data_IF_597382339906
#
_entry.id   IF_597382339906
#
_cell.length_a   1.000
_cell.length_b   1.000
_cell.length_c   1.000
_cell.angle_alpha   90.00
_cell.angle_beta   90.00
_cell.angle_gamma   90.00
#
_symmetry.space_group_name_H-M   'P 1'
#
loop_
_entity.id
_entity.type
_entity.pdbx_description
1 polymer ?
#
# COMPACT_ATOMS: atom_id res chain seq x y z
N UNK A 1 -29.39 3.36 -12.52
CA UNK A 1 -29.16 3.58 -11.42
C UNK A 1 -27.65 3.36 -11.21
N UNK A 2 -26.95 3.59 -10.59
CA UNK A 2 -25.83 3.46 -9.53
C UNK A 2 -25.66 3.30 -8.44
N UNK A 3 -24.47 2.09 -8.12
CA UNK A 3 -25.20 1.81 -6.50
C UNK A 3 -23.75 1.17 -6.09
N UNK A 4 -23.61 1.38 -4.55
CA UNK A 4 -22.39 0.62 -4.01
C UNK A 4 -22.96 -0.22 -2.80
N UNK A 5 -22.35 -1.43 -2.74
CA UNK A 5 -23.01 -2.52 -1.30
C UNK A 5 -21.66 -2.13 -0.53
N UNK A 6 -22.28 -3.00 0.87
CA UNK A 6 -21.63 -2.18 1.97
C UNK A 6 -21.43 -3.74 2.88
N UNK A 7 -20.87 -4.78 3.34
CA UNK A 7 -20.95 -5.79 3.69
C UNK A 7 -20.16 -6.14 5.33
N UNK A 8 -20.51 -5.93 6.73
CA UNK A 8 -19.62 -5.79 7.59
C UNK A 8 -18.55 -7.00 7.70
N UNK A 9 -17.67 -6.52 8.64
CA UNK A 9 -16.71 -7.85 8.96
C UNK A 9 -17.95 -8.69 10.06
N UNK A 10 -17.73 -10.20 9.81
CA UNK A 10 -19.00 -10.95 10.56
C UNK A 10 -19.89 -10.80 9.85
N UNK A 11 -20.16 -10.51 8.71
CA UNK A 11 -21.48 -10.34 8.11
C UNK A 11 -22.78 -10.52 9.08
N UNK A 12 -23.03 -9.02 9.71
CA UNK A 12 -23.46 -8.42 10.68
C UNK A 12 -24.82 -7.73 10.15
N UNK A 13 -24.15 -7.07 9.04
CA UNK A 13 -25.03 -6.06 8.34
C UNK A 13 -24.74 -6.05 6.97
N UNK A 14 -25.87 -6.32 5.70
CA UNK A 14 -26.01 -5.89 4.36
C UNK A 14 -26.07 -4.08 4.20
N UNK A 15 -25.65 -3.66 3.64
CA UNK A 15 -25.68 -2.54 3.18
C UNK A 15 -25.73 -2.25 1.48
N UNK A 16 -26.99 -1.60 1.23
CA UNK A 16 -26.67 -1.22 -0.33
C UNK A 16 -27.40 0.11 -0.66
N UNK A 17 -26.24 1.33 -1.00
CA UNK A 17 -26.93 2.86 -1.30
C UNK A 17 -27.04 2.66 -2.98
N UNK A 18 -27.96 3.38 -3.17
CA UNK A 18 -27.95 3.77 -4.90
C UNK A 18 -28.82 5.00 -4.90
N UNK A 19 -28.66 5.56 -6.34
CA UNK A 19 -29.02 6.57 -6.75
C UNK A 19 -29.55 6.71 -8.20
N UNK A 20 -29.83 7.23 -8.18
CA UNK A 20 -30.97 7.92 -9.73
C UNK A 20 -30.31 9.52 -10.21
N UNK A 21 -31.55 9.93 -10.90
CA UNK A 21 -31.08 11.37 -11.13
C UNK A 21 -32.32 12.38 -10.11
N UNK A 22 -33.43 11.37 -9.64
CA UNK A 22 -34.32 11.99 -8.26
C UNK A 22 -34.26 11.68 -7.55
N UNK A 23 -33.81 10.18 -7.23
CA UNK A 23 -33.63 9.17 -5.87
C UNK A 23 -32.43 9.02 -5.39
N UNK A 24 -32.56 9.11 -4.06
CA UNK A 24 -31.22 8.20 -3.18
C UNK A 24 -32.27 7.22 -2.16
N UNK A 25 -31.38 5.85 -2.34
CA UNK A 25 -31.95 5.07 -1.54
C UNK A 25 -31.20 4.35 -0.62
N UNK A 26 -30.93 4.14 0.40
CA UNK A 26 -30.38 3.21 1.31
C UNK A 26 -31.15 1.97 1.65
N UNK A 27 -30.70 0.92 1.24
CA UNK A 27 -31.22 -0.24 2.03
C UNK A 27 -29.81 -0.90 2.93
N UNK A 28 -30.63 -1.16 4.50
CA UNK A 28 -29.65 -1.99 5.24
C UNK A 28 -30.68 -3.06 5.68
N UNK A 29 -30.20 -4.24 6.13
CA UNK A 29 -30.47 -5.64 6.53
C UNK A 29 -29.48 -6.15 7.40
N UNK A 30 -30.15 -6.57 8.86
CA UNK A 30 -28.94 -7.07 9.76
C UNK A 30 -29.93 -7.66 10.82
N UNK A 31 -29.74 -8.19 11.86
CA UNK A 31 -30.38 -8.28 13.01
C UNK A 31 -29.57 -7.69 14.04
N UNK A 32 -31.15 -7.09 14.71
CA UNK A 32 -30.51 -6.13 15.65
C UNK A 32 -30.26 -6.87 16.89
N UNK A 33 -29.95 -7.82 16.86
CA UNK A 33 -28.98 -8.54 18.08
C UNK A 33 -27.74 -8.88 17.77
N UNK A 34 -27.44 -7.85 16.40
CA UNK A 34 -26.13 -8.09 15.88
C UNK A 34 -25.65 -9.74 15.35
N UNK A 35 -25.94 -10.31 15.74
CA UNK A 35 -25.84 -11.92 15.27
C UNK A 35 -25.53 -11.95 13.89
N UNK A 36 -23.92 -12.24 13.65
CA UNK A 36 -24.39 -12.44 12.22
C UNK A 36 -24.23 -13.68 11.34
N UNK A 37 -24.58 -13.41 10.11
CA UNK A 37 -25.67 -14.52 9.69
C UNK A 37 -24.88 -14.87 8.29
N UNK A 38 -24.02 -15.75 7.75
CA UNK A 38 -23.21 -16.35 6.50
C UNK A 38 -23.54 -15.43 5.19
N UNK A 39 -25.62 -15.42 4.81
CA UNK A 39 -25.91 -15.00 3.50
C UNK A 39 -26.25 -13.64 3.74
N UNK A 40 -25.59 -13.29 4.97
CA UNK A 40 -25.96 -11.59 4.99
C UNK A 40 -24.84 -10.92 3.74
N UNK A 41 -24.92 -10.65 3.11
CA UNK A 41 -23.89 -9.72 2.17
C UNK A 41 -24.70 -8.52 1.33
N UNK A 42 -24.36 -7.27 0.93
CA UNK A 42 -24.64 -6.21 0.68
C UNK A 42 -25.51 -6.60 -1.12
N UNK A 43 -24.27 -7.68 -1.80
CA UNK A 43 -24.60 -7.70 -3.07
C UNK A 43 -26.09 -8.86 -3.45
N UNK A 44 -26.05 -9.73 -2.50
CA UNK A 44 -26.95 -11.00 -2.70
C UNK A 44 -28.58 -10.94 -1.89
N UNK A 45 -28.22 -9.49 -0.47
CA UNK A 45 -29.01 -9.45 0.00
C UNK A 45 -29.92 -8.10 -0.03
N UNK A 46 -28.98 -7.09 0.33
CA UNK A 46 -29.48 -5.87 0.38
C UNK A 46 -29.84 -5.02 -1.63
N UNK A 47 -29.06 -5.70 -2.09
CA UNK A 47 -29.08 -5.26 -3.34
C UNK A 47 -30.31 -5.57 -4.22
N UNK A 48 -30.55 -6.98 -4.05
CA UNK A 48 -31.86 -7.00 -4.97
C UNK A 48 -32.87 -5.92 -4.22
N UNK A 49 -33.53 -6.11 -2.92
CA UNK A 49 -34.40 -4.86 -2.00
C UNK A 49 -33.99 -3.61 -2.66
N UNK A 50 -33.28 -3.27 -3.11
CA UNK A 50 -32.69 -2.01 -3.62
C UNK A 50 -33.00 -1.80 -5.08
N UNK A 51 -33.05 -3.00 -5.63
CA UNK A 51 -33.64 -2.96 -6.83
C UNK A 51 -35.01 -2.87 -7.08
N UNK A 52 -35.77 -3.80 -6.17
CA UNK A 52 -37.17 -3.38 -6.24
C UNK A 52 -37.53 -2.39 -5.50
N UNK A 53 -36.80 -1.31 -4.68
CA UNK A 53 -37.25 -0.40 -4.27
C UNK A 53 -37.28 0.83 -5.60
N UNK A 54 -35.91 0.81 -6.58
CA UNK A 54 -36.04 1.68 -7.49
C UNK A 54 -37.35 0.96 -8.58
N UNK A 55 -37.58 0.39 -8.62
CA UNK A 55 -38.61 -0.38 -9.48
C UNK A 55 -39.91 -0.01 -9.21
N UNK A 56 -40.17 -0.02 -8.00
CA UNK A 56 -41.33 -0.01 -7.56
C UNK A 56 -41.64 2.08 -7.29
N UNK A 57 -40.77 2.49 -7.19
CA UNK A 57 -41.22 4.00 -7.29
C UNK A 57 -40.61 5.01 -7.96
N UNK A 58 -39.95 4.32 -9.09
CA UNK A 58 -39.52 4.79 -10.73
C UNK A 58 -39.98 4.22 -12.05
N UNK A 59 -40.78 3.57 -11.87
CA UNK A 59 -41.94 2.58 -12.81
C UNK A 59 -41.37 2.72 -14.06
N UNK A 60 -42.05 4.31 -13.96
CA UNK A 60 -41.70 4.94 -15.90
C UNK A 60 -40.96 6.26 -15.58
N UNK A 61 -39.64 6.10 -15.01
CA UNK A 61 -38.26 6.30 -15.21
C UNK A 61 -37.69 6.44 -16.75
N UNK A 62 -38.14 7.85 -17.35
CA UNK A 62 -37.76 8.55 -18.74
C UNK A 62 -35.71 7.53 -18.40
N UNK A 63 -35.43 7.67 -19.47
CA UNK A 63 -34.09 7.07 -19.57
C UNK A 63 -32.48 8.63 -19.44
N UNK A 64 -33.38 9.22 -18.35
CA UNK A 64 -32.96 10.38 -17.97
C UNK A 64 -31.51 10.08 -16.51
N UNK A 65 -30.75 10.58 -17.11
CA UNK A 65 -28.96 10.00 -15.93
C UNK A 65 -28.89 11.84 -15.69
N UNK A 66 -27.94 11.42 -14.89
CA UNK A 66 -27.13 12.57 -14.61
C UNK A 66 -26.03 13.12 -15.80
N UNK A 67 -26.01 13.90 -16.22
CA UNK A 67 -25.23 14.77 -17.01
C UNK A 67 -23.76 15.17 -16.56
N UNK A 68 -22.46 14.95 -17.02
CA UNK A 68 -21.33 15.23 -15.94
C UNK A 68 -21.58 16.91 -16.58
N UNK A 69 -20.75 17.57 -14.92
CA UNK A 69 -20.38 18.84 -15.55
C UNK A 69 -19.54 19.20 -16.31
N UNK A 70 -19.67 20.18 -17.19
CA UNK A 70 -18.92 20.89 -18.14
C UNK A 70 -17.15 21.14 -17.60
N UNK A 71 -17.17 21.27 -16.51
CA UNK A 71 -16.08 21.80 -15.86
C UNK A 71 -15.34 19.62 -15.68
N UNK A 72 -15.69 18.53 -16.28
CA UNK A 72 -15.03 17.39 -16.12
C UNK A 72 -14.54 17.57 -17.38
N UNK A 73 -13.47 17.26 -17.73
CA UNK A 73 -12.18 16.85 -18.82
C UNK A 73 -11.86 15.53 -18.84
N UNK A 74 -11.69 15.37 -20.57
CA UNK A 74 -11.12 13.95 -20.48
C UNK A 74 -9.64 13.86 -20.67
N UNK A 75 -8.53 13.17 -19.99
CA UNK A 75 -7.52 12.88 -20.75
C UNK A 75 -6.97 11.53 -20.78
N UNK A 76 -5.41 11.22 -21.52
CA UNK A 76 -4.61 10.03 -21.77
C UNK A 76 -4.28 9.70 -20.18
N UNK A 77 -4.38 8.59 -20.12
CA UNK A 77 -3.53 8.11 -18.23
C UNK A 77 -2.72 6.81 -18.80
N UNK A 78 -1.80 6.57 -18.41
CA UNK A 78 -1.21 5.21 -18.34
C UNK A 78 -2.27 4.25 -17.90
N UNK A 79 -2.34 3.47 -18.16
CA UNK A 79 -3.02 2.26 -17.88
C UNK A 79 -2.83 1.31 -16.54
N UNK A 80 -1.52 1.69 -16.75
CA UNK A 80 -0.60 0.89 -15.13
C UNK A 80 -0.93 1.88 -13.92
N UNK A 81 -1.03 3.19 -14.35
CA UNK A 81 -0.64 4.41 -13.04
C UNK A 81 -1.58 5.09 -12.91
N UNK A 82 -2.42 5.28 -14.33
CA UNK A 82 -3.24 6.35 -14.00
C UNK A 82 -2.88 7.71 -13.92
N UNK A 83 -1.55 7.69 -14.23
CA UNK A 83 -0.95 9.11 -14.51
C UNK A 83 -0.84 9.50 -15.92
N UNK A 84 -0.52 10.90 -15.97
CA UNK A 84 -0.40 10.91 -17.29
C UNK A 84 0.55 10.70 -17.96
N UNK A 85 0.83 9.95 -19.05
CA UNK A 85 1.90 9.04 -19.80
C UNK A 85 2.97 9.63 -20.28
N UNK A 86 4.06 9.05 -19.93
CA UNK A 86 5.18 9.69 -20.37
C UNK A 86 5.46 8.57 -21.89
N UNK A 87 6.37 8.82 -22.82
CA UNK A 87 7.23 8.32 -23.60
C UNK A 87 7.55 6.52 -23.67
N UNK A 88 7.49 6.11 -21.71
CA UNK A 88 7.61 4.73 -22.15
C UNK A 88 6.15 4.10 -21.90
N UNK A 89 5.32 4.58 -22.03
CA UNK A 89 3.84 4.03 -21.19
C UNK A 89 3.25 3.66 -23.03
N UNK A 90 3.18 2.72 -23.31
CA UNK A 90 2.49 2.26 -24.57
C UNK A 90 0.80 1.80 -24.39
N UNK A 91 0.56 1.38 -23.36
CA UNK A 91 -0.81 1.03 -23.25
C UNK A 91 -1.61 2.94 -22.29
N UNK A 92 -2.13 3.23 -23.52
CA UNK A 92 -2.75 4.37 -22.38
C UNK A 92 -4.69 4.37 -22.91
N UNK A 93 -5.05 5.01 -21.92
CA UNK A 93 -6.54 4.97 -21.94
C UNK A 93 -7.03 6.22 -21.72
N UNK A 94 -8.53 6.62 -21.89
CA UNK A 94 -8.91 7.71 -21.60
C UNK A 94 -9.67 7.65 -20.35
N UNK A 95 -9.42 8.57 -19.68
CA UNK A 95 -10.06 8.65 -17.77
C UNK A 95 -10.54 10.19 -17.87
N UNK A 96 -11.24 10.29 -17.28
CA UNK A 96 -11.94 11.35 -16.49
C UNK A 96 -10.90 12.48 -15.30
N UNK A 97 -10.81 13.88 -15.69
CA UNK A 97 -9.79 14.35 -14.60
C UNK A 97 -10.66 15.95 -14.47
N UNK A 98 -10.79 16.61 -13.53
CA UNK A 98 -11.13 18.09 -12.67
C UNK A 98 -10.00 18.65 -12.91
N UNK A 99 -9.80 19.27 -14.35
CA UNK A 99 -8.45 20.14 -14.70
C UNK A 99 -8.62 21.58 -13.25
N UNK A 100 -6.78 21.34 -12.94
CA UNK A 100 -6.65 22.08 -11.80
C UNK A 100 -6.38 21.57 -10.44
N UNK A 101 -7.86 20.28 -10.77
CA UNK A 101 -7.79 19.61 -9.45
C UNK A 101 -6.82 18.28 -9.49
N UNK A 102 -7.02 17.47 -10.43
CA UNK A 102 -6.57 16.11 -10.88
C UNK A 102 -5.57 16.42 -10.45
N UNK A 103 -4.42 15.05 -10.42
CA UNK A 103 -3.06 14.79 -10.35
C UNK A 103 -2.61 14.99 -11.74
N UNK A 104 -1.40 16.06 -11.83
CA UNK A 104 -0.81 15.88 -13.31
C UNK A 104 0.58 15.85 -14.06
N UNK A 105 0.68 15.02 -12.51
CA UNK A 105 2.08 14.16 -12.66
C UNK A 105 2.21 13.12 -13.35
N UNK A 106 3.20 13.26 -14.19
CA UNK A 106 3.60 12.31 -15.35
C UNK A 106 3.93 11.10 -14.77
N UNK A 107 3.77 10.04 -15.30
CA UNK A 107 3.77 8.45 -14.97
C UNK A 107 5.27 8.47 -14.89
N UNK A 108 5.78 7.33 -13.65
CA UNK A 108 7.43 6.69 -13.05
C UNK A 108 7.75 5.97 -12.87
N UNK A 109 6.46 4.79 -13.26
CA UNK A 109 6.78 3.67 -12.64
C UNK A 109 7.84 3.01 -13.63
N UNK A 110 8.27 3.50 -14.71
CA UNK A 110 9.71 3.19 -15.56
C UNK A 110 10.59 4.04 -15.04
N UNK A 111 11.79 3.82 -14.56
CA UNK A 111 13.22 4.66 -14.82
C UNK A 111 13.97 4.01 -15.34
N UNK A 112 14.85 4.94 -16.14
CA UNK A 112 16.13 4.98 -16.58
C UNK A 112 17.45 4.46 -16.01
N UNK A 113 17.92 3.45 -16.13
CA UNK A 113 18.80 2.86 -15.34
C UNK A 113 19.54 2.15 -16.52
N UNK A 114 21.46 2.74 -15.58
CA UNK A 114 22.65 2.04 -16.29
C UNK A 114 22.79 0.19 -15.89
N UNK A 115 22.56 -0.40 -17.19
CA UNK A 115 23.24 -1.97 -16.15
C UNK A 115 24.00 -2.02 -17.02
N UNK A 116 25.02 -3.15 -17.22
CA UNK A 116 25.54 -4.15 -17.69
C UNK A 116 25.22 -4.58 -18.50
N UNK A 117 26.20 -4.69 -20.22
CA UNK A 117 26.19 -5.28 -21.20
C UNK A 117 25.31 -6.74 -20.99
N UNK A 118 25.25 -7.20 -20.10
CA UNK A 118 24.79 -8.69 -19.68
C UNK A 118 23.37 -8.88 -18.31
N UNK A 119 22.90 -7.16 -18.30
CA UNK A 119 21.82 -7.43 -17.13
C UNK A 119 22.10 -7.80 -16.04
N UNK A 120 23.79 -8.61 -15.31
CA UNK A 120 23.92 -8.75 -14.04
C UNK A 120 23.58 -7.36 -12.47
N UNK A 121 24.44 -6.76 -13.25
CA UNK A 121 24.10 -4.81 -12.52
C UNK A 121 23.83 -4.03 -12.80
N UNK A 122 23.70 -3.11 -11.96
CA UNK A 122 23.16 -1.51 -12.72
C UNK A 122 24.29 -0.41 -11.65
N UNK A 123 24.49 0.42 -12.56
CA UNK A 123 25.35 1.26 -11.85
C UNK A 123 24.63 2.57 -11.74
N UNK A 124 25.29 3.64 -10.79
CA UNK A 124 25.17 5.04 -10.45
C UNK A 124 26.08 5.89 -10.95
N UNK A 125 25.57 7.26 -11.13
CA UNK A 125 26.62 8.22 -11.19
C UNK A 125 27.78 7.95 -10.71
N UNK A 126 28.04 7.57 -10.01
CA UNK A 126 29.89 7.43 -9.31
C UNK A 126 30.64 6.38 -9.56
N UNK A 127 29.82 5.21 -10.30
CA UNK A 127 30.46 3.67 -10.51
C UNK A 127 30.25 3.26 -12.24
N UNK A 128 29.22 4.15 -12.73
CA UNK A 128 29.28 4.25 -14.32
C UNK A 128 30.39 3.89 -15.15
N UNK A 129 30.59 3.13 -15.67
CA UNK A 129 32.12 3.07 -16.15
C UNK A 129 32.41 3.89 -17.76
N UNK A 130 33.15 4.12 -18.36
CA UNK A 130 32.70 5.09 -19.86
C UNK A 130 32.29 4.28 -20.78
N UNK A 131 32.47 2.89 -20.28
CA UNK A 131 31.87 2.01 -22.28
C UNK A 131 31.70 1.11 -21.43
N UNK A 132 31.01 -0.02 -22.17
CA UNK A 132 30.34 -0.95 -21.53
C UNK A 132 29.01 -1.09 -21.50
N UNK A 133 28.76 -0.13 -20.55
CA UNK A 133 26.79 -0.05 -19.97
C UNK A 133 26.40 0.40 -21.19
N UNK A 134 24.98 0.26 -20.78
CA UNK A 134 23.78 0.23 -21.70
C UNK A 134 22.46 0.68 -20.80
N UNK A 135 21.91 1.62 -21.64
CA UNK A 135 20.90 2.14 -20.57
C UNK A 135 19.21 1.30 -20.66
N UNK A 136 18.39 0.80 -19.80
CA UNK A 136 17.19 0.19 -20.21
C UNK A 136 16.49 0.87 -18.74
N UNK A 137 15.13 0.79 -19.34
CA UNK A 137 13.81 1.15 -18.29
C UNK A 137 13.07 0.35 -17.77
N UNK A 138 13.61 0.25 -16.69
CA UNK A 138 13.57 -0.66 -15.46
C UNK A 138 12.18 -0.04 -14.67
N UNK A 139 11.54 -1.21 -13.97
CA UNK A 139 10.00 -0.91 -12.80
C UNK A 139 11.08 0.11 -11.97
N UNK A 140 10.31 0.83 -11.65
CA UNK A 140 10.61 1.86 -10.34
C UNK A 140 9.63 1.87 -8.99
N UNK A 141 9.75 0.82 -8.35
CA UNK A 141 8.96 -0.53 -7.62
C UNK A 141 9.83 0.32 -6.54
N UNK A 142 9.10 1.14 -5.25
CA UNK A 142 9.77 1.76 -3.94
C UNK A 142 9.98 0.27 -2.98
N UNK A 143 11.00 0.07 -2.44
CA UNK A 143 11.42 -0.27 -0.93
C UNK A 143 10.32 -1.27 -0.40
N UNK A 144 8.81 -0.68 -0.18
CA UNK A 144 8.01 -0.93 0.76
C UNK A 144 7.09 -2.09 -0.52
N UNK A 145 7.08 -1.68 -1.28
CA UNK A 145 6.02 -2.39 -2.78
C UNK A 145 6.88 -3.76 -3.44
N UNK A 146 8.38 -3.58 -2.96
CA UNK A 146 9.13 -4.89 -3.33
C UNK A 146 9.46 -5.56 -2.01
N UNK A 147 9.54 -5.28 -0.92
CA UNK A 147 9.15 -5.94 0.34
C UNK A 147 8.01 -6.96 0.45
N UNK A 148 6.53 -6.42 0.32
CA UNK A 148 5.13 -6.30 -0.11
C UNK A 148 5.05 -7.93 -0.79
N UNK A 149 5.35 -7.55 -2.04
CA UNK A 149 5.78 -8.66 -2.99
C UNK A 149 6.14 -9.98 -2.75
N UNK A 150 7.87 -9.72 -2.15
CA UNK A 150 8.24 -10.70 -1.82
C UNK A 150 7.61 -11.57 -0.75
N UNK A 151 7.28 -10.84 0.36
CA UNK A 151 6.51 -11.38 1.65
C UNK A 151 4.84 -11.91 1.15
N UNK A 152 4.48 -11.76 -0.02
CA UNK A 152 3.16 -12.06 -0.39
C UNK A 152 3.41 -12.87 -1.46
N UNK A 153 4.84 -13.44 -1.98
CA UNK A 153 4.82 -13.98 -3.14
C UNK A 153 4.34 -13.40 -4.28
N UNK A 154 4.14 -12.55 -4.63
CA UNK A 154 3.92 -11.76 -5.74
C UNK A 154 5.45 -11.87 -6.98
N UNK A 155 4.95 -12.15 -7.95
CA UNK A 155 6.34 -12.37 -9.26
C UNK A 155 5.93 -10.85 -9.55
N UNK A 156 7.66 -10.59 -9.05
CA UNK A 156 8.00 -8.85 -9.83
C UNK A 156 9.18 -8.73 -10.54
N UNK A 157 9.52 -7.76 -11.27
CA UNK A 157 11.07 -7.68 -12.08
C UNK A 157 11.67 -7.02 -11.22
N UNK A 158 12.64 -7.44 -10.68
CA UNK A 158 13.53 -7.09 -9.87
C UNK A 158 14.47 -6.13 -10.61
N UNK A 159 15.02 -5.07 -10.17
CA UNK A 159 16.21 -4.37 -10.41
C UNK A 159 17.74 -5.44 -10.47
N UNK A 160 18.74 -4.92 -11.36
CA UNK A 160 19.82 -6.00 -10.79
C UNK A 160 20.71 -5.36 -9.71
N UNK A 161 21.10 -6.00 -9.23
CA UNK A 161 22.21 -5.65 -7.99
C UNK A 161 23.10 -4.60 -8.49
N UNK A 162 23.13 -3.60 -7.44
CA UNK A 162 23.66 -2.48 -7.75
C UNK A 162 25.53 -2.87 -8.09
N UNK A 163 26.57 -2.20 -8.66
CA UNK A 163 27.74 -2.41 -9.11
C UNK A 163 28.42 -3.29 -7.99
N UNK A 164 28.94 -3.79 -7.11
CA UNK A 164 29.75 -4.45 -6.16
C UNK A 164 30.75 -3.69 -6.16
N UNK A 165 31.48 -3.27 -7.04
CA UNK A 165 32.62 -2.44 -6.94
C UNK A 165 32.52 -0.48 -6.57
N UNK A 166 31.24 -0.67 -6.84
CA UNK A 166 30.79 1.10 -5.89
C UNK A 166 31.32 1.04 -4.78
N UNK A 167 31.90 1.76 -4.13
CA UNK A 167 32.70 2.64 -3.42
C UNK A 167 31.54 3.97 -2.64
N UNK A 168 30.57 4.29 -3.32
CA UNK A 168 29.70 5.23 -2.89
C UNK A 168 28.74 4.31 -1.44
N UNK A 169 28.62 5.16 -0.74
CA UNK A 169 27.91 5.20 0.75
C UNK A 169 26.15 5.65 0.11
N UNK A 170 25.39 5.03 -0.45
CA UNK A 170 24.38 5.73 -0.55
C UNK A 170 23.23 6.48 0.66
N UNK A 171 22.99 8.03 -0.15
CA UNK A 171 22.14 7.95 0.90
C UNK A 171 20.66 7.86 0.73
N UNK A 172 20.53 6.12 1.63
CA UNK A 172 19.21 5.69 1.37
C UNK A 172 18.65 6.29 2.53
N UNK A 173 17.09 5.55 2.72
CA UNK A 173 16.19 5.79 3.38
C UNK A 173 16.77 5.19 4.78
N UNK A 174 16.41 5.75 6.03
CA UNK A 174 16.60 5.22 6.96
C UNK A 174 15.50 3.71 7.65
N UNK A 175 15.66 2.82 7.56
CA UNK A 175 14.84 1.79 8.01
C UNK A 175 13.43 1.81 8.44
N UNK A 176 12.20 1.59 8.06
CA UNK A 176 10.78 1.61 8.27
C UNK A 176 10.15 0.97 9.14
N UNK A 177 10.17 1.23 10.47
CA UNK A 177 9.64 -0.04 11.10
C UNK A 177 7.88 -0.38 10.73
N UNK A 178 7.70 -1.15 10.87
CA UNK A 178 6.54 -2.12 10.10
C UNK A 178 5.44 -2.41 11.08
N UNK A 179 6.05 -3.17 11.98
CA UNK A 179 5.38 -4.38 13.09
C UNK A 179 4.74 -3.44 13.82
N UNK A 180 5.54 -2.64 14.42
CA UNK A 180 4.36 -1.31 15.54
C UNK A 180 4.42 0.41 14.65
N UNK A 181 3.46 0.69 15.28
CA UNK A 181 2.82 2.01 15.45
C UNK A 181 3.08 2.97 16.41
N UNK A 182 3.64 4.24 15.72
CA UNK A 182 4.51 5.17 16.44
C UNK A 182 2.79 6.07 17.34
N UNK A 183 2.87 5.80 18.43
CA UNK A 183 1.95 6.55 19.58
C UNK A 183 1.49 5.55 19.96
N UNK A 184 1.12 4.38 19.39
CA UNK A 184 0.14 3.65 19.64
C UNK A 184 0.17 2.64 20.85
N UNK A 185 -0.82 2.61 21.49
CA UNK A 185 -1.30 1.27 23.02
C UNK A 185 -1.18 0.17 22.36
N UNK A 186 -0.81 -1.08 23.02
CA UNK A 186 -0.31 -2.24 22.75
C UNK A 186 -1.50 -2.69 23.96
N UNK A 187 -2.23 -3.80 23.97
CA UNK A 187 -2.66 -4.13 24.94
C UNK A 187 -1.91 -5.95 25.38
N UNK A 188 -1.55 -5.88 26.26
CA UNK A 188 -1.00 -7.70 26.56
C UNK A 188 -1.74 -8.31 27.89
N UNK A 189 -2.24 -8.97 27.49
CA UNK A 189 -3.23 -10.43 28.60
C UNK A 189 -2.12 -11.13 29.09
N UNK A 190 -1.40 -11.36 28.77
CA UNK A 190 -0.24 -12.67 29.10
C UNK A 190 1.26 -12.29 29.04
N UNK A 191 2.08 -11.77 30.05
CA UNK A 191 3.23 -11.37 29.85
C UNK A 191 4.32 -12.65 29.30
N UNK A 192 3.91 -13.45 29.56
CA UNK A 192 4.66 -14.73 29.62
C UNK A 192 4.34 -15.43 27.77
N UNK A 193 3.56 -14.76 27.36
CA UNK A 193 2.95 -15.78 26.01
C UNK A 193 3.12 -14.68 25.03
N UNK A 194 2.21 -13.10 24.95
CA UNK A 194 2.27 -12.35 24.00
C UNK A 194 3.38 -11.75 23.40
N UNK A 195 4.64 -12.14 22.78
CA UNK A 195 5.47 -10.92 22.41
C UNK A 195 4.74 -10.14 21.17
N UNK A 196 5.96 -8.79 21.09
CA UNK A 196 5.45 -8.33 20.05
C UNK A 196 6.19 -8.41 19.05
N UNK A 197 6.40 -7.90 17.59
CA UNK A 197 6.61 -8.47 16.51
C UNK A 197 7.58 -6.91 16.44
N UNK A 198 9.10 -7.82 15.74
CA UNK A 198 9.97 -6.50 15.50
C UNK A 198 9.53 -6.62 13.75
N UNK A 199 9.58 -5.66 13.24
CA UNK A 199 9.95 -5.80 11.75
C UNK A 199 9.96 -4.40 10.87
N UNK A 200 11.38 -4.59 9.94
CA UNK A 200 11.19 -3.05 9.30
C UNK A 200 11.44 -3.23 7.93
N UNK A 201 11.48 -2.51 7.37
CA UNK A 201 11.34 -2.32 5.51
C UNK A 201 12.58 -1.27 5.70
N UNK A 202 13.50 -1.94 5.16
CA UNK A 202 14.83 -1.48 4.74
C UNK A 202 15.18 -1.19 2.80
N UNK A 203 16.23 -0.42 2.80
CA UNK A 203 16.88 0.06 1.35
C UNK A 203 17.43 -1.73 0.70
N UNK A 204 17.61 -1.45 -0.42
CA UNK A 204 17.83 -2.73 -0.97
C UNK A 204 19.43 -3.19 -1.03
N UNK A 205 20.18 -2.16 -0.37
CA UNK A 205 21.85 -2.18 -0.01
C UNK A 205 22.04 -2.86 1.08
N UNK A 206 21.16 -2.94 1.71
CA UNK A 206 21.30 -2.94 3.42
C UNK A 206 21.15 -4.55 3.86
N UNK A 207 21.67 -5.08 4.71
CA UNK A 207 22.12 -6.85 4.82
C UNK A 207 21.63 -7.38 6.08
N UNK A 208 22.07 -6.37 7.01
CA UNK A 208 21.71 -6.40 8.51
C UNK A 208 20.93 -5.28 9.07
N UNK A 209 20.28 -5.29 9.96
CA UNK A 209 19.68 -4.60 10.73
C UNK A 209 20.01 -4.67 12.40
N UNK A 210 20.35 -3.80 13.31
CA UNK A 210 20.23 -3.69 14.43
C UNK A 210 18.92 -3.08 15.20
N UNK A 211 18.70 -3.95 16.85
CA UNK A 211 16.82 -3.42 16.95
C UNK A 211 17.56 -3.31 18.45
N UNK A 212 16.98 -2.27 19.25
CA UNK A 212 17.48 -1.60 20.06
C UNK A 212 16.01 -1.34 21.18
N UNK A 213 15.88 -1.97 22.37
CA UNK A 213 14.56 -1.22 23.00
C UNK A 213 15.17 -0.37 24.62
N UNK A 214 14.64 0.69 24.60
CA UNK A 214 15.22 1.65 25.64
C UNK A 214 16.50 2.17 25.24
N UNK A 215 17.16 2.24 23.83
CA UNK A 215 18.46 2.68 24.02
C UNK A 215 19.52 1.85 24.33
N UNK A 216 18.72 0.37 24.78
CA UNK A 216 19.79 -0.82 24.70
C UNK A 216 19.81 -1.88 23.55
N UNK A 217 20.49 -2.31 23.51
CA UNK A 217 20.92 -3.26 22.21
C UNK A 217 20.22 -4.59 22.61
N UNK A 218 19.55 -5.02 21.52
CA UNK A 218 18.64 -6.22 21.90
C UNK A 218 18.84 -7.15 20.75
N UNK A 219 19.29 -7.19 19.92
CA UNK A 219 19.71 -8.37 18.74
C UNK A 219 19.66 -7.47 17.28
N UNK A 220 21.11 -8.30 16.75
CA UNK A 220 21.13 -7.93 15.19
C UNK A 220 19.75 -9.28 14.42
N UNK A 221 19.66 -8.77 13.28
CA UNK A 221 18.94 -9.67 12.31
C UNK A 221 19.09 -9.26 11.04
N UNK A 222 18.83 -10.61 10.03
CA UNK A 222 18.96 -10.44 8.84
C UNK A 222 18.04 -9.13 8.48
N UNK A 223 17.91 -8.78 7.39
CA UNK A 223 17.37 -7.23 7.16
C UNK A 223 15.25 -7.83 6.87
N UNK A 224 15.04 -8.99 6.32
CA UNK A 224 13.60 -9.48 5.71
C UNK A 224 13.06 -10.20 7.50
N UNK A 225 14.25 -10.31 8.08
CA UNK A 225 13.73 -11.80 9.49
C UNK A 225 12.75 -10.92 10.55
N UNK A 226 11.98 -11.61 11.24
CA UNK A 226 11.11 -11.49 11.90
C UNK A 226 11.45 -11.80 13.35
N UNK A 227 11.84 -10.79 14.42
CA UNK A 227 11.88 -10.60 15.44
C UNK A 227 10.99 -10.78 16.52
N UNK A 228 10.86 -11.19 17.73
CA UNK A 228 10.07 -10.80 18.62
C UNK A 228 10.71 -10.55 19.97
N UNK A 229 9.94 -10.16 21.13
CA UNK A 229 10.21 -9.39 22.27
C UNK A 229 9.38 -9.12 23.43
N UNK A 230 9.58 -9.62 24.04
CA UNK A 230 8.45 -9.52 25.21
C UNK A 230 9.05 -8.36 26.04
N UNK A 231 7.03 -7.66 25.98
CA UNK A 231 7.41 -6.08 26.73
C UNK A 231 7.48 -5.88 28.29
N UNK A 232 8.62 -5.39 28.99
CA UNK A 232 8.90 -5.38 30.29
C UNK A 232 8.64 -4.04 30.89
N UNK A 233 8.24 -3.09 30.35
CA UNK A 233 7.98 -2.05 30.77
C UNK A 233 6.37 -0.76 29.62
N UNK A 234 5.66 -0.05 30.43
CA UNK A 234 4.58 1.03 30.23
C UNK A 234 5.50 1.77 28.92
N UNK A 235 6.18 2.31 28.37
CA UNK A 235 6.55 3.13 27.74
C UNK A 235 7.77 2.02 26.73
N UNK A 236 7.58 1.90 25.79
CA UNK A 236 8.97 1.55 25.52
C UNK A 236 9.53 2.78 23.95
N UNK A 237 10.46 2.88 23.66
CA UNK A 237 11.34 3.08 22.61
C UNK A 237 12.05 2.19 22.18
N UNK A 238 11.47 2.01 20.71
CA UNK A 238 11.64 1.02 19.74
C UNK A 238 12.89 1.64 18.66
N UNK A 239 14.18 1.44 18.84
CA UNK A 239 14.67 1.75 17.49
C UNK A 239 15.40 0.91 16.56
N UNK A 240 15.78 1.20 15.36
CA UNK A 240 16.10 0.05 13.91
C UNK A 240 17.41 0.89 13.46
N UNK A 241 18.07 0.23 13.35
CA UNK A 241 19.70 0.98 12.86
C UNK A 241 19.79 -0.23 11.54
N UNK A 242 20.47 0.15 10.56
CA UNK A 242 20.73 -0.89 9.62
C UNK A 242 22.57 -0.68 9.50
N UNK A 243 23.06 -1.49 8.92
CA UNK A 243 24.73 -1.58 8.77
C UNK A 243 25.37 -0.59 7.70
N UNK A 244 24.53 0.46 7.37
CA UNK A 244 24.40 1.86 6.51
C UNK A 244 24.75 2.80 7.39
N UNK A 245 24.31 3.03 8.96
CA UNK A 245 24.48 3.66 10.15
C UNK A 245 23.29 4.72 9.97
N UNK A 246 22.36 3.66 8.94
CA UNK A 246 20.68 4.60 9.02
C UNK A 246 19.85 3.81 10.15
N UNK A 247 19.17 5.30 11.18
CA UNK A 247 18.24 4.65 11.78
C UNK A 247 16.92 5.72 11.97
N UNK A 248 15.96 4.80 12.27
CA UNK A 248 14.54 5.26 12.92
C UNK A 248 14.30 4.79 14.10
N UNK A 249 12.94 5.50 14.97
CA UNK A 249 13.06 5.42 16.16
C UNK A 249 11.68 5.41 16.26
N UNK A 250 10.96 4.99 17.14
CA UNK A 250 9.05 4.57 17.24
C UNK A 250 9.21 4.67 18.70
N UNK A 251 8.05 5.41 19.70
CA UNK A 251 7.53 5.25 20.77
C UNK A 251 6.16 4.34 20.84
N UNK A 252 6.29 3.42 21.86
CA UNK A 252 4.65 2.73 21.77
C UNK A 252 4.47 2.51 23.05
N UNK A 253 3.21 2.79 23.70
CA UNK A 253 2.69 2.33 25.11
C UNK A 253 2.37 0.90 24.92
N UNK A 254 2.27 0.12 26.20
CA UNK A 254 2.10 -1.45 26.94
C UNK A 254 1.27 -0.77 27.70
N UNK A 255 -0.15 -1.75 27.55
CA UNK A 255 -0.88 -1.88 28.55
C UNK A 255 -1.01 -3.05 29.06
N UNK A 256 -0.74 -3.34 30.76
CA UNK A 256 -0.83 -5.21 30.58
C UNK A 256 -2.13 -4.93 31.49
N UNK A 257 -2.87 -5.88 30.61
CA UNK A 257 -4.82 -6.48 31.14
C UNK A 257 -4.56 -7.71 32.05
#
# INVERSE_FOLDING_TARGET
IAWKTGTSYGRKDAWSVGYNKRYTIGVWLGNFSAVGVPELSGASTATPLLFQLFNAIDHDAANEWLEPPTALGFRLVCAETGCVPNDFCPNQVMDYYIPGVSRSNRCDHLKQTWTSADDKFCYCTYCLPPNGYKTSLLPNISSELASFYEASGVAYTRLPPHNPACNRTFPGQAPVITSLTNGMTYLIENKEQQKLQLSCIVAGDVKKVYWYINDRFYVASAANEKMFFSANASLLKISCSDDKGRNTNIEIKVKFI
#
